data_IF_665666071884
#
_entry.id   IF_665666071884
#
_cell.length_a   1.000
_cell.length_b   1.000
_cell.length_c   1.000
_cell.angle_alpha   90.00
_cell.angle_beta   90.00
_cell.angle_gamma   90.00
#
_symmetry.space_group_name_H-M   'P 1'
#
loop_
_entity.id
_entity.type
_entity.pdbx_description
1 polymer ?
#
# COMPACT_ATOMS: atom_id res chain seq x y z
N UNK A 1 30.40 -15.23 -58.41
CA UNK A 1 29.19 -14.59 -57.81
C UNK A 1 29.16 -14.96 -56.18
N UNK A 2 28.94 -13.98 -55.03
CA UNK A 2 29.37 -14.28 -54.13
C UNK A 2 27.86 -14.39 -53.42
N UNK A 3 27.52 -15.58 -52.47
CA UNK A 3 26.20 -15.21 -52.13
C UNK A 3 26.68 -14.91 -50.34
N UNK A 4 26.27 -13.84 -49.95
CA UNK A 4 26.27 -13.37 -48.15
C UNK A 4 25.68 -14.03 -47.66
N UNK A 5 25.18 -14.69 -46.94
CA UNK A 5 24.25 -15.32 -45.79
C UNK A 5 23.91 -14.66 -44.61
N UNK A 6 23.27 -13.86 -44.76
CA UNK A 6 22.78 -12.65 -43.62
C UNK A 6 22.90 -13.12 -42.52
N UNK A 7 23.18 -12.36 -41.10
CA UNK A 7 23.03 -13.06 -40.09
C UNK A 7 21.99 -12.18 -39.56
N UNK A 8 20.73 -13.00 -38.93
CA UNK A 8 19.45 -12.83 -38.30
C UNK A 8 20.34 -12.09 -36.75
N UNK A 9 20.25 -11.04 -36.28
CA UNK A 9 20.33 -10.97 -35.21
C UNK A 9 19.27 -11.33 -33.98
N UNK A 10 19.86 -11.89 -33.45
CA UNK A 10 18.46 -12.27 -31.98
C UNK A 10 18.32 -11.02 -31.15
N UNK A 11 17.18 -11.04 -30.85
CA UNK A 11 16.57 -9.80 -30.54
C UNK A 11 17.12 -10.30 -28.62
N UNK A 12 17.31 -9.16 -27.78
CA UNK A 12 17.39 -9.67 -26.39
C UNK A 12 16.20 -10.46 -25.74
N UNK A 13 16.16 -11.36 -25.61
CA UNK A 13 14.86 -11.82 -24.56
C UNK A 13 15.14 -10.63 -22.74
N UNK A 14 14.16 -10.03 -23.01
CA UNK A 14 14.02 -9.45 -21.63
C UNK A 14 13.44 -10.86 -20.41
N UNK A 15 14.80 -10.69 -19.49
CA UNK A 15 14.82 -11.30 -18.36
C UNK A 15 13.45 -11.27 -18.14
N UNK A 16 12.75 -12.16 -16.85
CA UNK A 16 11.72 -12.24 -16.10
C UNK A 16 12.42 -11.31 -14.60
N UNK A 17 11.65 -10.28 -14.26
CA UNK A 17 12.25 -9.40 -13.30
C UNK A 17 11.93 -9.73 -12.60
N UNK A 18 13.02 -9.52 -11.29
CA UNK A 18 12.81 -10.58 -9.96
C UNK A 18 11.54 -10.20 -9.08
N UNK A 19 11.49 -11.03 -8.12
CA UNK A 19 9.96 -11.00 -7.15
C UNK A 19 9.98 -9.34 -6.62
N UNK A 20 8.52 -8.79 -7.34
CA UNK A 20 8.50 -7.73 -7.10
C UNK A 20 7.40 -7.89 -5.40
N UNK A 21 7.62 -7.08 -4.36
CA UNK A 21 7.12 -6.98 -3.43
C UNK A 21 5.58 -5.96 -3.41
N UNK A 22 4.99 -7.15 -3.23
CA UNK A 22 3.40 -7.09 -3.56
C UNK A 22 3.02 -6.85 -2.34
N UNK A 23 1.84 -5.54 -2.26
CA UNK A 23 1.38 -5.61 -1.24
C UNK A 23 2.23 -3.99 -0.35
N UNK A 24 3.02 -3.49 -0.74
CA UNK A 24 3.34 -2.46 0.06
C UNK A 24 2.74 -1.69 0.51
N UNK A 25 2.93 -0.90 2.24
CA UNK A 25 1.80 -0.08 2.13
C UNK A 25 2.35 1.47 1.83
N UNK A 26 1.50 1.93 1.18
CA UNK A 26 1.86 3.42 0.90
C UNK A 26 1.79 4.54 1.64
N UNK A 27 2.71 5.50 1.91
CA UNK A 27 2.25 6.71 2.64
C UNK A 27 0.97 7.54 2.21
N UNK A 28 0.09 7.82 2.95
CA UNK A 28 -1.22 8.73 2.26
C UNK A 28 -1.16 9.63 3.49
N UNK A 29 -1.99 11.55 3.24
CA UNK A 29 -2.26 11.92 4.28
C UNK A 29 -3.48 11.58 4.43
N UNK A 30 -3.99 11.62 5.85
CA UNK A 30 -5.20 11.36 6.36
C UNK A 30 -5.69 12.04 7.34
N UNK A 31 -6.91 13.19 7.25
CA UNK A 31 -7.07 14.00 8.68
C UNK A 31 -8.13 13.10 9.68
N UNK A 32 -7.76 13.32 10.27
CA UNK A 32 -8.38 12.38 11.74
C UNK A 32 -9.59 13.14 12.80
N UNK A 33 -10.62 12.53 12.95
CA UNK A 33 -11.37 13.30 13.93
C UNK A 33 -11.38 12.84 15.61
N UNK A 34 -11.94 12.83 16.56
CA UNK A 34 -11.92 12.14 17.79
C UNK A 34 -11.74 10.61 17.65
N UNK A 35 -10.54 10.38 18.67
CA UNK A 35 -10.47 9.15 18.79
C UNK A 35 -9.71 8.15 17.35
N UNK A 36 -8.86 9.08 16.93
CA UNK A 36 -8.55 8.85 15.41
C UNK A 36 -8.94 8.28 14.31
N UNK A 37 -10.40 8.06 14.41
CA UNK A 37 -10.93 7.99 13.39
C UNK A 37 -10.96 9.00 11.79
N UNK A 38 -10.15 8.00 10.46
CA UNK A 38 -10.30 8.64 9.46
C UNK A 38 -11.43 9.87 8.99
N UNK A 39 -10.87 11.11 8.86
CA UNK A 39 -12.35 11.45 8.43
C UNK A 39 -12.12 12.02 6.54
N UNK A 40 -10.64 12.12 5.96
CA UNK A 40 -10.58 12.40 4.93
C UNK A 40 -9.21 11.39 4.75
N UNK A 41 -9.10 10.63 3.59
CA UNK A 41 -8.03 9.54 2.76
C UNK A 41 -7.46 10.09 1.24
N UNK A 42 -6.09 10.73 1.34
CA UNK A 42 -5.91 11.67 0.15
C UNK A 42 -6.68 12.32 -0.14
N UNK A 43 -7.23 13.54 0.85
CA UNK A 43 -8.10 14.52 0.38
C UNK A 43 -9.78 14.15 0.27
N UNK A 44 -10.00 12.77 -0.29
CA UNK A 44 -11.49 12.37 -0.38
C UNK A 44 -11.78 12.03 0.98
N UNK A 45 -13.22 12.44 1.33
CA UNK A 45 -13.90 12.62 2.21
C UNK A 45 -14.29 11.10 2.57
N UNK A 46 -14.32 10.53 3.71
CA UNK A 46 -14.62 9.41 4.00
C UNK A 46 -16.27 9.50 4.75
N UNK A 47 -17.35 8.13 3.69
CA UNK A 47 -18.57 8.21 4.04
C UNK A 47 -18.68 7.44 5.08
N UNK A 48 -18.52 6.23 4.85
CA UNK A 48 -18.69 4.95 6.33
C UNK A 48 -17.08 4.20 6.30
N UNK A 49 -17.13 4.14 8.08
CA UNK A 49 -16.17 3.16 8.35
C UNK A 49 -17.34 1.90 8.17
N UNK A 50 -16.30 0.68 7.93
CA UNK A 50 -16.95 -0.81 7.75
C UNK A 50 -16.29 -1.38 8.74
N UNK A 51 -15.46 -1.15 9.28
CA UNK A 51 -14.52 -1.89 9.87
C UNK A 51 -13.12 -0.96 11.14
N UNK A 52 -12.84 -1.38 11.73
CA UNK A 52 -11.59 -0.73 12.68
C UNK A 52 -10.89 -2.08 13.37
N UNK A 53 -10.06 -2.23 13.46
CA UNK A 53 -9.02 -3.42 14.16
C UNK A 53 -7.71 -2.86 14.65
N UNK A 54 -7.23 -3.63 15.59
CA UNK A 54 -5.75 -3.28 16.16
C UNK A 54 -5.28 -4.53 15.49
N UNK A 55 -4.09 -4.20 15.13
CA UNK A 55 -2.64 -5.20 14.61
C UNK A 55 -1.63 -4.46 16.12
N UNK A 56 -1.29 -5.96 17.29
CA UNK A 56 -0.08 -5.85 17.86
C UNK A 56 0.65 -7.41 17.85
N UNK A 57 1.92 -7.27 17.47
CA UNK A 57 2.39 -8.00 17.11
C UNK A 57 4.36 -8.00 17.42
N UNK A 58 5.57 -8.72 17.20
CA UNK A 58 6.38 -8.49 17.85
C UNK A 58 6.79 -7.99 19.38
N UNK A 59 5.74 -8.01 19.89
CA UNK A 59 5.97 -7.43 21.38
C UNK A 59 7.04 -7.98 21.88
N UNK A 60 7.58 -9.07 21.99
CA UNK A 60 8.78 -9.66 22.29
C UNK A 60 10.13 -9.44 21.75
N UNK A 61 10.12 -8.37 20.83
CA UNK A 61 11.12 -7.47 20.55
C UNK A 61 11.27 -5.95 20.85
N UNK A 62 12.61 -5.78 20.63
CA UNK A 62 12.52 -4.49 20.33
C UNK A 62 12.19 -3.43 19.81
N UNK A 63 11.49 -3.75 18.37
CA UNK A 63 10.53 -3.46 17.10
C UNK A 63 9.15 -3.70 17.58
N UNK A 64 8.33 -3.35 18.46
CA UNK A 64 7.00 -3.99 18.51
C UNK A 64 6.11 -2.66 17.39
N UNK A 65 5.68 -4.08 16.55
CA UNK A 65 4.70 -3.52 15.32
C UNK A 65 3.28 -3.21 16.31
N UNK A 66 2.58 -1.55 16.04
CA UNK A 66 0.93 -1.23 17.19
C UNK A 66 0.51 -0.82 15.36
N UNK A 67 -0.73 -1.38 14.99
CA UNK A 67 -0.98 -0.55 13.92
C UNK A 67 -2.84 -0.58 13.78
N UNK A 68 -3.53 0.49 14.15
CA UNK A 68 -4.86 0.75 13.63
C UNK A 68 -4.99 0.79 12.35
N UNK A 69 -6.10 -0.27 12.20
CA UNK A 69 -6.57 0.01 10.68
C UNK A 69 -7.77 0.13 10.69
N UNK A 70 -8.43 0.19 9.69
CA UNK A 70 -9.84 0.96 9.35
C UNK A 70 -10.00 0.62 7.61
N UNK A 71 -11.08 -0.12 7.45
CA UNK A 71 -12.08 -0.50 6.36
C UNK A 71 -12.45 0.76 6.27
N UNK A 72 -12.29 1.85 5.09
CA UNK A 72 -13.24 3.01 5.05
C UNK A 72 -14.12 3.33 3.03
N UNK A 73 -14.95 3.61 3.58
CA UNK A 73 -15.60 4.14 2.28
C UNK A 73 -15.82 5.31 1.50
N UNK A 74 -15.21 6.19 0.82
CA UNK A 74 -14.89 7.34 0.63
C UNK A 74 -16.35 8.15 -0.12
N UNK A 75 -16.68 9.30 -0.25
CA UNK A 75 -17.75 9.83 -0.67
C UNK A 75 -17.99 9.53 -2.44
N UNK A 76 -16.70 9.57 -3.00
CA UNK A 76 -16.54 8.84 -3.85
C UNK A 76 -16.89 7.09 -4.66
N UNK A 77 -17.12 6.72 -3.43
CA UNK A 77 -17.36 5.23 -3.69
C UNK A 77 -16.20 4.34 -3.43
N UNK A 78 -15.22 4.71 -2.89
CA UNK A 78 -14.14 4.02 -3.00
C UNK A 78 -13.93 2.83 -2.01
N UNK A 79 -13.90 1.65 -1.77
CA UNK A 79 -13.85 1.19 -0.76
C UNK A 79 -11.73 0.83 -0.50
N UNK A 80 -11.45 1.52 0.76
CA UNK A 80 -10.07 1.14 1.00
C UNK A 80 -9.64 1.00 2.39
N UNK A 81 -8.46 0.43 2.40
CA UNK A 81 -7.68 -0.17 3.80
C UNK A 81 -6.99 0.86 3.73
N UNK A 82 -6.91 1.73 5.07
CA UNK A 82 -5.89 2.26 5.88
C UNK A 82 -5.24 2.07 6.90
N UNK A 83 -4.11 2.19 7.27
CA UNK A 83 -3.41 2.05 8.91
C UNK A 83 -2.86 3.24 9.37
N UNK A 84 -3.01 3.69 10.96
CA UNK A 84 -2.03 4.46 11.08
C UNK A 84 -0.74 3.43 12.32
N UNK A 85 0.72 3.49 11.58
CA UNK A 85 1.26 2.92 12.67
C UNK A 85 1.52 4.25 13.57
N UNK A 86 0.99 3.31 15.13
CA UNK A 86 1.02 3.81 16.24
C UNK A 86 1.99 4.03 17.06
N UNK A 87 3.54 3.14 16.47
CA UNK A 87 4.93 3.76 16.64
C UNK A 87 5.49 5.08 16.01
N UNK A 88 5.13 4.93 14.86
CA UNK A 88 5.33 6.04 14.21
C UNK A 88 4.86 7.02 14.05
N UNK A 89 3.42 6.78 14.09
CA UNK A 89 2.54 7.97 14.18
C UNK A 89 1.92 8.34 12.59
N UNK A 90 2.64 7.61 11.36
CA UNK A 90 2.58 8.18 10.13
C UNK A 90 1.33 6.80 9.75
N UNK A 91 0.53 7.43 8.47
CA UNK A 91 -0.32 7.06 7.71
C UNK A 91 -0.10 6.38 6.61
N UNK A 92 -1.01 5.14 6.30
CA UNK A 92 -0.68 4.11 5.37
C UNK A 92 -1.76 3.56 4.47
N UNK A 93 -1.74 3.81 2.99
CA UNK A 93 -2.76 2.87 2.47
C UNK A 93 -2.41 1.46 2.42
N UNK A 94 -2.74 0.31 2.23
CA UNK A 94 -2.84 -1.09 2.10
C UNK A 94 -3.80 -1.13 0.67
N UNK A 95 -3.30 -1.83 -0.24
CA UNK A 95 -3.52 -2.78 -1.85
C UNK A 95 -3.79 -3.91 -1.44
#
# INVERSE_FOLDING_TARGET
>A
MRVVRGSAGAAPSRAPGGPRRLGLPVLVPVTVGPGGRPLTVAGDPVDAIRESWLVEDRWWTANPLRRRYWEVVTVGGRDLVVFRDLVEGSWYRQR
#
